data_IF_886119269717
#
_entry.id   IF_886119269717
#
_cell.length_a   1.000
_cell.length_b   1.000
_cell.length_c   1.000
_cell.angle_alpha   90.00
_cell.angle_beta   90.00
_cell.angle_gamma   90.00
#
_symmetry.space_group_name_H-M   'P 1'
#
loop_
_entity.id
_entity.type
_entity.pdbx_description
1 polymer ?
#
# COMPACT_ATOMS: atom_id res chain seq x y z
N UNK A 1 17.61 28.49 -31.37
CA UNK A 1 16.27 28.22 -30.76
C UNK A 1 15.53 28.97 -30.45
N UNK A 2 14.30 29.48 -30.91
CA UNK A 2 13.46 30.68 -30.68
C UNK A 2 13.35 30.46 -28.81
N UNK A 3 13.06 31.56 -27.79
CA UNK A 3 12.81 31.53 -26.73
C UNK A 3 11.56 30.82 -26.45
N UNK A 4 10.50 31.14 -27.49
CA UNK A 4 8.64 30.47 -27.54
C UNK A 4 8.92 29.60 -27.26
N UNK A 5 9.88 28.60 -28.31
CA UNK A 5 10.31 27.09 -28.15
C UNK A 5 10.30 26.58 -26.88
N UNK A 6 11.63 26.91 -26.94
CA UNK A 6 12.14 26.59 -25.26
C UNK A 6 10.92 26.56 -24.16
N UNK A 7 10.49 27.82 -24.16
CA UNK A 7 9.43 27.63 -23.01
C UNK A 7 8.32 26.80 -23.24
N UNK A 8 8.03 26.37 -24.42
CA UNK A 8 7.06 25.69 -24.56
C UNK A 8 7.59 23.96 -23.82
N UNK A 9 8.93 23.56 -24.39
CA UNK A 9 9.17 22.37 -24.27
C UNK A 9 9.22 22.49 -22.90
N UNK A 10 9.83 23.64 -21.80
CA UNK A 10 10.29 23.11 -20.66
C UNK A 10 8.53 23.15 -19.87
N UNK A 11 7.41 23.98 -20.37
CA UNK A 11 6.10 23.64 -20.27
C UNK A 11 5.83 22.17 -19.80
N UNK A 12 5.86 21.64 -21.04
CA UNK A 12 5.59 20.25 -20.99
C UNK A 12 5.86 18.82 -20.40
N UNK A 13 7.32 19.28 -20.31
CA UNK A 13 8.33 18.84 -19.25
C UNK A 13 7.86 18.73 -17.82
N UNK A 14 7.10 19.76 -17.23
CA UNK A 14 6.43 20.21 -16.14
C UNK A 14 5.09 19.87 -15.83
N UNK A 15 4.24 19.69 -16.85
CA UNK A 15 2.66 18.51 -17.07
C UNK A 15 3.20 17.41 -16.93
N UNK A 16 4.27 16.90 -17.39
CA UNK A 16 4.44 15.43 -17.73
C UNK A 16 5.01 14.80 -16.62
N UNK A 17 5.70 15.79 -15.92
CA UNK A 17 6.63 15.31 -14.51
C UNK A 17 5.12 15.27 -13.72
N UNK A 18 4.28 16.39 -13.37
CA UNK A 18 2.65 16.40 -12.78
C UNK A 18 2.25 14.78 -12.90
N UNK A 19 1.90 14.60 -14.16
CA UNK A 19 1.12 13.57 -14.92
C UNK A 19 1.34 12.44 -14.01
N UNK A 20 2.83 12.14 -14.27
CA UNK A 20 3.88 10.88 -13.89
C UNK A 20 3.62 10.81 -12.49
N UNK A 21 4.18 11.76 -11.61
CA UNK A 21 3.85 11.76 -9.90
C UNK A 21 2.58 11.65 -9.26
N UNK A 22 1.53 12.43 -10.37
CA UNK A 22 0.17 12.11 -9.87
C UNK A 22 -0.18 10.41 -10.23
N UNK A 23 0.28 9.77 -11.24
CA UNK A 23 0.19 8.44 -11.98
C UNK A 23 0.73 7.78 -10.39
N UNK A 24 1.75 7.75 -10.10
CA UNK A 24 2.48 6.84 -9.34
C UNK A 24 2.15 7.44 -7.81
N UNK A 25 1.68 8.60 -7.33
CA UNK A 25 1.10 9.02 -6.12
C UNK A 25 -0.20 7.90 -5.92
N UNK A 26 -1.27 8.20 -7.50
CA UNK A 26 -2.39 7.47 -7.29
C UNK A 26 -2.66 5.92 -7.37
N UNK A 27 -1.63 5.39 -7.71
CA UNK A 27 -0.93 3.83 -8.19
C UNK A 27 -0.55 3.40 -6.69
N UNK A 28 -0.24 4.10 -5.50
CA UNK A 28 -0.34 3.70 -4.04
C UNK A 28 -1.02 3.86 -3.36
N UNK A 29 -2.04 4.58 -3.81
CA UNK A 29 -3.77 4.47 -2.88
C UNK A 29 -4.72 3.18 -3.08
N UNK A 30 -4.28 2.59 -4.15
CA UNK A 30 -5.45 1.58 -4.60
C UNK A 30 -4.67 0.37 -4.08
N UNK A 31 -3.55 -0.11 -3.12
CA UNK A 31 -3.83 -1.18 -3.22
C UNK A 31 -4.81 -2.30 -3.47
N UNK A 32 -4.40 -2.86 -4.88
CA UNK A 32 -4.82 -3.64 -4.93
C UNK A 32 -5.74 -4.88 -4.06
N UNK A 33 -6.90 -5.70 -3.96
CA UNK A 33 -7.61 -6.07 -2.40
C UNK A 33 -6.57 -7.61 -2.79
N UNK A 34 -6.40 -8.17 -4.33
CA UNK A 34 -5.80 -9.27 -4.11
C UNK A 34 -4.16 -9.16 -3.99
N UNK A 35 -3.45 -7.73 -3.55
CA UNK A 35 -2.27 -7.83 -3.11
C UNK A 35 -2.05 -7.30 -1.82
N UNK A 36 -3.19 -6.97 -1.20
CA UNK A 36 -3.42 -6.86 0.13
C UNK A 36 -3.92 -8.12 1.11
N UNK A 37 -4.45 -9.65 0.32
CA UNK A 37 -4.50 -10.68 0.27
C UNK A 37 -3.52 -11.34 0.42
N UNK A 38 -2.84 -11.34 -0.43
CA UNK A 38 -1.74 -12.06 -0.58
C UNK A 38 -0.24 -11.82 0.33
N UNK A 39 -0.10 -10.50 0.66
CA UNK A 39 0.28 -9.74 2.21
C UNK A 39 0.11 -10.06 2.99
N UNK A 40 -1.17 -10.33 3.49
CA UNK A 40 -2.20 -11.13 4.46
C UNK A 40 -1.68 -12.34 4.73
N UNK A 41 -1.66 -13.05 3.93
CA UNK A 41 -1.65 -14.76 3.94
C UNK A 41 -0.10 -15.24 3.76
N UNK A 42 1.18 -14.17 3.39
CA UNK A 42 2.78 -14.44 3.24
C UNK A 42 2.95 -13.97 5.16
N UNK A 43 2.23 -13.46 5.60
CA UNK A 43 2.37 -12.99 6.72
C UNK A 43 2.18 -13.58 8.18
N UNK A 44 1.01 -14.77 7.49
CA UNK A 44 1.09 -15.82 8.73
C UNK A 44 1.64 -17.24 8.09
N UNK A 45 1.98 -17.61 9.55
CA UNK A 45 3.17 -19.03 9.02
C UNK A 45 2.22 -20.05 8.72
N UNK A 46 2.82 -21.11 7.67
CA UNK A 46 0.95 -22.13 7.37
C UNK A 46 1.46 -23.18 8.90
N UNK A 47 0.03 -23.31 9.12
CA UNK A 47 -0.97 -23.32 10.17
C UNK A 47 -1.37 -22.54 11.30
N UNK A 48 -0.91 -21.50 11.57
CA UNK A 48 -0.93 -20.55 12.76
C UNK A 48 -1.81 -19.16 11.91
N UNK A 49 -3.37 -19.52 12.74
CA UNK A 49 -4.17 -18.96 12.35
C UNK A 49 -4.00 -17.65 13.42
N UNK A 50 -2.94 -17.15 13.99
CA UNK A 50 -3.31 -15.70 14.88
C UNK A 50 -1.56 -15.74 15.23
N UNK A 51 -1.42 -14.29 14.52
CA UNK A 51 -0.56 -13.90 15.08
C UNK A 51 -0.60 -12.23 15.64
N UNK A 52 0.93 -11.80 16.12
CA UNK A 52 0.83 -10.24 17.07
C UNK A 52 0.75 -9.27 15.63
N UNK A 53 -0.02 -7.91 16.62
CA UNK A 53 -0.50 -6.77 15.64
C UNK A 53 1.11 -6.15 14.92
N UNK A 54 1.92 -6.34 15.89
CA UNK A 54 3.11 -5.57 15.19
C UNK A 54 3.90 -6.19 14.21
N UNK A 55 3.87 -7.59 14.30
CA UNK A 55 4.29 -8.78 13.58
C UNK A 55 3.66 -8.61 11.93
N UNK A 56 2.56 -8.56 12.18
CA UNK A 56 1.44 -8.13 10.48
C UNK A 56 1.99 -6.65 10.29
N UNK A 57 2.28 -5.64 10.43
CA UNK A 57 2.84 -4.49 11.00
C UNK A 57 3.86 -4.83 9.84
N UNK A 58 4.85 -4.73 10.59
CA UNK A 58 6.53 -5.30 9.91
C UNK A 58 6.36 -6.28 8.72
N UNK A 59 5.44 -6.96 8.81
CA UNK A 59 5.26 -7.74 7.45
C UNK A 59 4.64 -6.65 6.37
N UNK A 60 3.63 -6.24 6.39
CA UNK A 60 2.74 -5.45 5.66
C UNK A 60 3.66 -4.05 5.53
N UNK A 61 4.56 -3.65 5.85
CA UNK A 61 5.89 -2.43 5.97
C UNK A 61 6.65 -3.44 4.87
N UNK A 62 7.29 -3.97 5.27
CA UNK A 62 7.98 -5.15 4.13
C UNK A 62 7.47 -5.32 3.11
N UNK A 63 6.57 -6.26 3.03
CA UNK A 63 5.92 -6.23 1.63
C UNK A 63 5.55 -5.20 0.50
N UNK A 64 5.16 -3.62 1.57
CA UNK A 64 4.22 -2.68 0.14
C UNK A 64 5.52 -1.63 0.30
N UNK A 65 6.47 -1.27 1.04
CA UNK A 65 7.45 -0.33 1.53
C UNK A 65 6.87 0.94 1.61
N UNK A 66 5.96 0.49 2.71
CA UNK A 66 4.85 1.85 3.26
C UNK A 66 5.11 2.06 4.24
N UNK A 67 5.00 3.29 4.51
CA UNK A 67 5.00 4.02 5.86
C UNK A 67 4.50 3.30 7.04
N UNK A 68 4.50 3.52 8.73
CA UNK A 68 3.51 2.72 9.53
C UNK A 68 2.70 3.30 9.53
N UNK A 69 2.10 4.53 9.26
CA UNK A 69 0.68 4.69 8.81
C UNK A 69 -0.18 4.04 7.84
N UNK A 70 0.25 3.65 6.88
CA UNK A 70 -0.36 2.87 5.56
C UNK A 70 -0.36 1.68 5.77
N UNK A 71 0.91 0.91 6.78
CA UNK A 71 0.56 -0.50 6.93
C UNK A 71 -0.61 -0.33 7.82
N UNK A 72 -0.69 0.47 9.09
CA UNK A 72 -1.80 0.47 9.99
C UNK A 72 -3.74 1.01 8.95
N UNK A 73 -3.60 1.42 7.92
CA UNK A 73 -4.47 1.64 7.03
C UNK A 73 -5.18 0.31 6.23
N UNK A 74 -3.73 0.18 5.39
CA UNK A 74 -3.66 -1.65 4.88
C UNK A 74 -4.99 -2.89 6.01
N UNK A 75 -4.08 -2.84 6.96
CA UNK A 75 -4.64 -3.70 8.09
C UNK A 75 -6.26 -3.40 8.12
N UNK A 76 -6.51 -1.81 8.74
CA UNK A 76 -7.82 -1.79 8.49
C UNK A 76 -8.56 -1.88 7.66
N UNK A 77 -8.49 -1.84 6.59
CA UNK A 77 -9.03 -2.22 4.92
C UNK A 77 -9.35 -3.54 5.06
N UNK A 78 -8.08 -4.92 6.08
CA UNK A 78 -8.38 -5.86 5.66
C UNK A 78 -9.71 -6.40 6.60
N UNK A 79 -9.35 -5.89 7.93
CA UNK A 79 -10.52 -6.13 8.50
C UNK A 79 -12.08 -5.58 8.06
N UNK A 80 -12.47 -4.13 7.32
CA UNK A 80 -13.77 -4.02 6.92
C UNK A 80 -13.85 -5.31 5.98
N UNK A 81 -13.23 -5.64 5.19
CA UNK A 81 -13.42 -6.87 4.26
C UNK A 81 -13.38 -8.31 4.91
N UNK A 82 -13.34 -8.17 6.23
CA UNK A 82 -13.42 -10.02 6.79
C UNK A 82 -11.90 -10.47 6.75
N UNK A 83 -11.42 -10.29 5.70
CA UNK A 83 -10.12 -11.51 5.63
C UNK A 83 -9.10 -11.13 7.38
N UNK A 84 -9.08 -10.77 8.06
CA UNK A 84 -8.68 -10.50 9.58
C UNK A 84 -9.48 -9.65 10.93
N UNK A 85 -9.39 -10.60 11.31
CA UNK A 85 -9.87 -10.33 12.80
C UNK A 85 -8.99 -9.52 13.90
N UNK A 86 -9.24 -8.73 14.73
CA UNK A 86 -8.40 -7.95 15.63
C UNK A 86 -8.94 -7.76 17.25
N UNK A 87 -8.24 -8.60 18.03
CA UNK A 87 -8.12 -8.87 18.71
C UNK A 87 -7.36 -7.95 19.70
N UNK A 88 -7.43 -7.03 20.51
CA UNK A 88 -6.62 -6.68 21.42
C UNK A 88 -4.84 -6.41 20.61
N UNK A 89 -4.30 -7.64 20.73
CA UNK A 89 -2.83 -7.34 20.48
C UNK A 89 -2.52 -8.53 19.23
N UNK A 90 -3.58 -9.05 19.04
CA UNK A 90 -3.19 -10.45 18.31
C UNK A 90 -4.38 -10.18 17.03
N UNK A 91 -4.14 -10.62 15.76
CA UNK A 91 -4.56 -10.92 14.50
C UNK A 91 -4.75 -11.57 13.73
N UNK A 92 -6.29 -12.59 13.89
CA UNK A 92 -6.53 -13.49 13.32
C UNK A 92 -7.18 -13.46 12.03
N UNK A 93 -6.29 -14.55 11.08
CA UNK A 93 -6.96 -14.67 9.44
C UNK A 93 -7.93 -15.32 9.89
N UNK A 94 -8.79 -14.93 9.03
CA UNK A 94 -10.33 -15.66 8.49
C UNK A 94 -10.82 -16.53 7.24
N UNK A 95 -9.92 -16.50 6.57
CA UNK A 95 -10.11 -17.75 5.49
C UNK A 95 -10.20 -19.04 5.92
#
# INVERSE_FOLDING_TARGET
MNKSVVFIIILLVIVLSIIVSQYFHKRHHEYKMADIEKAIRKAYPKGVGSIRKEELVTAVKKYFHCSAKEAHYIIGVARRKKLVDIAAEYVTIMF
#
